data_IF_798012788781
#
_entry.id   IF_798012788781
#
_cell.length_a   1.000
_cell.length_b   1.000
_cell.length_c   1.000
_cell.angle_alpha   90.00
_cell.angle_beta   90.00
_cell.angle_gamma   90.00
#
_symmetry.space_group_name_H-M   'P 1'
#
loop_
_entity.id
_entity.type
_entity.pdbx_description
1 polymer ?
#
# COMPACT_ATOMS: atom_id res chain seq x y z
N UNK A 1 -18.17 7.71 0.50
CA UNK A 1 -19.26 7.42 -0.34
C UNK A 1 -19.21 7.10 -2.12
N UNK A 2 -19.99 6.60 -2.93
CA UNK A 2 -19.91 6.25 -3.88
C UNK A 2 -20.06 7.14 -4.92
N UNK A 3 -19.01 7.68 -5.48
CA UNK A 3 -18.97 8.96 -6.38
C UNK A 3 -18.18 9.92 -6.05
N UNK A 4 -17.26 9.36 -5.35
CA UNK A 4 -16.62 10.40 -4.54
C UNK A 4 -14.70 10.89 -4.66
N UNK A 5 -14.72 11.75 -5.20
CA UNK A 5 -13.19 12.10 -5.90
C UNK A 5 -11.48 11.56 -5.33
N UNK A 6 -12.09 10.63 -3.95
CA UNK A 6 -11.03 10.07 -4.12
C UNK A 6 -9.68 10.62 -3.05
N UNK A 7 -10.33 12.50 -3.13
CA UNK A 7 -9.19 12.95 -2.59
C UNK A 7 -9.34 12.75 -0.98
N UNK A 8 -9.98 12.83 -0.44
CA UNK A 8 -10.58 12.31 1.36
C UNK A 8 -9.41 10.99 1.69
N UNK A 9 -9.39 9.74 0.43
CA UNK A 9 -8.81 8.50 1.17
C UNK A 9 -7.03 8.89 0.61
N UNK A 10 -7.05 9.69 -0.57
CA UNK A 10 -5.94 9.94 -0.52
C UNK A 10 -4.55 11.12 0.71
N UNK A 11 -5.32 11.91 1.47
CA UNK A 11 -5.28 13.01 2.37
C UNK A 11 -5.18 11.93 3.63
N UNK A 12 -6.07 11.14 3.93
CA UNK A 12 -6.20 9.99 4.84
C UNK A 12 -4.70 9.28 5.17
N UNK A 13 -4.14 8.53 3.83
CA UNK A 13 -2.73 8.06 4.25
C UNK A 13 -1.69 9.19 4.23
N UNK A 14 -1.73 10.35 4.02
CA UNK A 14 -1.09 11.52 4.02
C UNK A 14 -0.74 11.79 5.66
N UNK A 15 -1.99 11.70 6.38
CA UNK A 15 -2.25 11.68 8.20
C UNK A 15 -1.94 10.74 9.00
N UNK A 16 -2.16 9.29 8.00
CA UNK A 16 -1.44 8.12 9.10
C UNK A 16 -0.57 7.96 8.45
N UNK A 17 0.41 8.25 7.18
CA UNK A 17 2.07 8.39 6.68
C UNK A 17 2.03 6.47 6.61
N UNK A 18 1.18 5.77 6.48
CA UNK A 18 0.75 4.35 6.18
C UNK A 18 0.50 3.78 4.19
N UNK A 19 0.74 4.66 3.47
CA UNK A 19 0.79 4.94 2.09
C UNK A 19 2.14 5.25 1.98
N UNK A 20 2.56 5.26 0.82
CA UNK A 20 3.85 5.53 0.17
C UNK A 20 3.39 6.98 -0.71
N UNK A 21 2.78 7.34 -1.06
CA UNK A 21 2.01 8.54 -1.36
C UNK A 21 2.16 9.56 -0.66
N UNK A 22 1.39 9.22 0.89
CA UNK A 22 1.58 9.61 1.92
C UNK A 22 2.63 9.88 2.65
N UNK A 23 3.44 9.10 2.61
CA UNK A 23 5.15 9.07 2.78
C UNK A 23 5.91 10.16 2.43
N UNK A 24 5.97 9.77 1.07
CA UNK A 24 6.67 11.04 0.08
C UNK A 24 5.81 12.26 0.10
N UNK A 25 4.25 12.73 0.13
CA UNK A 25 4.25 13.66 0.32
C UNK A 25 4.66 14.49 1.44
N UNK A 26 4.66 13.86 3.09
CA UNK A 26 4.96 14.36 4.31
C UNK A 26 6.63 14.56 4.20
N UNK A 27 6.97 13.74 4.00
CA UNK A 27 8.51 13.99 3.80
C UNK A 27 9.08 15.10 2.53
N UNK A 28 8.67 15.17 1.66
CA UNK A 28 8.56 16.36 0.71
C UNK A 28 8.24 17.88 1.25
N UNK A 29 7.25 18.34 1.72
CA UNK A 29 6.81 18.42 2.54
C UNK A 29 7.32 19.26 3.54
N UNK A 30 8.18 18.68 4.10
CA UNK A 30 8.92 18.49 5.82
C UNK A 30 10.91 19.18 4.84
N UNK A 31 10.94 18.14 4.06
CA UNK A 31 12.30 18.63 3.47
C UNK A 31 12.35 20.25 2.00
N UNK A 32 10.80 20.66 2.14
CA UNK A 32 10.43 22.02 1.54
C UNK A 32 10.75 23.06 2.42
N UNK A 33 10.30 22.57 2.91
CA UNK A 33 9.92 23.87 4.70
C UNK A 33 11.71 24.03 4.87
N UNK A 34 12.34 22.92 4.95
CA UNK A 34 13.39 23.27 5.96
C UNK A 34 14.34 23.73 5.08
N UNK A 35 14.14 24.27 3.53
CA UNK A 35 14.78 24.75 3.01
C UNK A 35 13.97 25.79 2.02
N UNK A 36 12.94 25.96 2.70
CA UNK A 36 11.92 26.80 1.36
C UNK A 36 12.66 28.52 1.13
N UNK A 37 13.78 28.90 2.23
CA UNK A 37 14.07 30.34 1.51
C UNK A 37 15.17 30.03 0.62
N UNK A 38 16.10 29.00 0.84
CA UNK A 38 16.66 28.82 -0.37
C UNK A 38 16.49 28.19 -1.67
N UNK A 39 15.14 28.44 -1.35
CA UNK A 39 14.44 27.94 -3.11
C UNK A 39 13.72 28.98 -3.42
N UNK A 40 14.07 30.26 -2.66
CA UNK A 40 13.44 31.52 -3.26
C UNK A 40 12.02 31.86 -2.26
N UNK A 41 11.72 31.20 -1.56
CA UNK A 41 10.66 30.97 -0.79
C UNK A 41 10.71 32.65 -0.52
N UNK A 42 9.44 34.15 0.32
CA UNK A 42 9.56 34.98 1.28
C UNK A 42 9.73 34.50 2.56
N UNK A 43 9.28 32.96 3.02
CA UNK A 43 9.08 32.72 3.80
C UNK A 43 10.60 32.18 4.69
N UNK A 44 11.13 32.23 5.44
CA UNK A 44 12.16 31.94 6.52
C UNK A 44 11.86 30.10 7.04
N UNK A 45 13.56 29.35 6.66
CA UNK A 45 12.86 27.81 6.88
C UNK A 45 12.67 27.47 7.86
N UNK A 46 11.72 26.41 7.88
CA UNK A 46 11.05 26.00 9.22
C UNK A 46 11.17 24.42 9.09
N UNK A 47 11.48 24.00 10.15
CA UNK A 47 11.54 22.36 10.86
C UNK A 47 9.88 22.26 11.30
N UNK A 48 9.48 21.47 11.59
CA UNK A 48 7.53 21.44 12.03
C UNK A 48 7.80 19.91 12.95
N UNK A 49 7.40 20.46 14.03
CA UNK A 49 7.00 19.08 14.50
C UNK A 49 5.67 18.37 13.98
N UNK A 50 5.52 16.99 14.45
CA UNK A 50 4.14 16.83 14.38
C UNK A 50 2.98 17.15 14.38
N UNK A 51 2.75 17.91 15.68
CA UNK A 51 1.24 18.63 16.20
C UNK A 51 1.52 19.89 15.03
N UNK A 52 2.70 20.71 14.75
CA UNK A 52 2.50 21.96 14.00
C UNK A 52 2.01 21.63 12.45
N UNK A 53 2.30 20.18 12.31
CA UNK A 53 1.56 19.70 11.28
C UNK A 53 0.15 19.15 11.21
N UNK A 54 -0.20 18.44 12.25
CA UNK A 54 -1.27 18.33 13.19
C UNK A 54 -2.94 19.83 12.46
N UNK A 55 -2.12 21.11 13.38
CA UNK A 55 -2.49 22.37 12.97
C UNK A 55 -2.78 22.53 11.94
N UNK A 56 -1.75 22.34 10.64
CA UNK A 56 -1.75 22.48 9.34
C UNK A 56 -2.63 21.66 8.54
N UNK A 57 -3.11 20.31 9.21
CA UNK A 57 -3.84 19.95 8.38
C UNK A 57 -4.99 20.20 9.00
N UNK A 58 -5.58 20.25 10.27
CA UNK A 58 -6.67 21.08 10.57
C UNK A 58 -7.03 22.36 9.88
N UNK A 59 -6.24 23.60 10.09
CA UNK A 59 -6.45 24.30 8.80
C UNK A 59 -6.80 24.29 7.10
N UNK A 60 -6.22 23.18 6.65
CA UNK A 60 -6.46 22.79 5.48
C UNK A 60 -7.89 22.12 5.11
N UNK A 61 -8.75 21.28 6.09
CA UNK A 61 -9.57 21.42 6.43
C UNK A 61 -10.64 22.38 6.71
N UNK A 62 -10.47 23.22 7.11
CA UNK A 62 -11.53 24.40 7.52
C UNK A 62 -11.52 25.00 6.09
N UNK A 63 -10.31 25.26 5.10
CA UNK A 63 -9.86 26.02 3.91
C UNK A 63 -10.69 25.03 2.76
N UNK A 64 -10.58 23.94 2.75
CA UNK A 64 -11.45 23.15 1.70
C UNK A 64 -13.00 23.41 2.07
N UNK A 65 -13.11 22.82 3.26
CA UNK A 65 -14.63 22.99 4.13
C UNK A 65 -15.59 24.58 3.17
N UNK A 66 -14.83 25.47 3.57
CA UNK A 66 -14.92 27.02 2.57
C UNK A 66 -15.61 26.44 1.33
N UNK A 67 -14.55 25.60 0.36
CA UNK A 67 -14.79 26.16 -0.81
C UNK A 67 -15.61 25.28 -0.87
N UNK A 68 -15.99 23.97 -0.61
CA UNK A 68 -17.19 23.18 -0.65
C UNK A 68 -18.72 24.01 -0.48
N UNK A 69 -18.40 24.30 0.75
CA UNK A 69 -19.51 25.42 1.39
C UNK A 69 -19.88 26.32 0.03
N UNK A 70 -18.88 27.27 -0.53
CA UNK A 70 -19.03 27.88 -1.76
C UNK A 70 -19.53 27.67 -2.73
N UNK A 71 -18.91 26.28 -3.02
CA UNK A 71 -19.53 25.42 -4.80
C UNK A 71 -21.69 24.82 -3.94
N UNK A 72 -22.23 24.19 -2.84
CA UNK A 72 -22.93 23.92 -2.02
C UNK A 72 -23.97 25.30 -2.30
N UNK A 73 -23.73 26.41 -2.38
CA UNK A 73 -24.27 27.57 -2.63
C UNK A 73 -24.64 28.46 -3.78
N UNK A 74 -23.84 27.92 -4.79
CA UNK A 74 -23.91 28.04 -6.09
C UNK A 74 -25.01 26.57 -6.95
N UNK A 75 -25.17 25.81 -5.90
CA UNK A 75 -26.28 25.18 -6.00
C UNK A 75 -25.50 23.74 -7.04
N UNK A 76 -23.79 23.54 -6.78
CA UNK A 76 -23.37 22.41 -7.01
C UNK A 76 -22.43 21.80 -6.39
N UNK A 77 -23.69 20.94 -5.91
CA UNK A 77 -23.45 19.89 -4.87
C UNK A 77 -22.08 18.47 -5.47
N UNK A 78 -22.57 18.22 -6.85
CA UNK A 78 -21.38 17.87 -7.28
C UNK A 78 -19.80 18.08 -7.00
N UNK A 79 -19.38 19.55 -7.84
CA UNK A 79 -18.37 20.29 -7.04
C UNK A 79 -18.00 20.11 -5.96
N UNK A 80 -19.18 20.51 -4.90
CA UNK A 80 -19.08 20.26 -3.64
C UNK A 80 -18.72 18.88 -3.05
N UNK A 81 -18.59 17.91 -3.72
CA UNK A 81 -18.49 16.50 -3.14
C UNK A 81 -17.07 16.22 -3.90
N UNK A 82 -17.28 16.78 -5.24
CA UNK A 82 -15.88 16.26 -6.11
C UNK A 82 -15.11 17.87 -6.02
N UNK A 83 -14.22 18.04 -5.46
CA UNK A 83 -13.86 19.85 -4.97
C UNK A 83 -12.93 19.71 -6.54
N UNK A 84 -13.00 20.62 -7.78
CA UNK A 84 -12.42 20.99 -8.58
C UNK A 84 -10.67 20.95 -8.25
N UNK A 85 -9.74 20.14 -9.24
CA UNK A 85 -8.04 20.47 -8.73
C UNK A 85 -7.87 21.87 -7.98
N UNK A 86 -8.38 23.01 -8.90
CA UNK A 86 -8.12 24.42 -8.73
C UNK A 86 -8.65 24.72 -7.48
N UNK A 87 -9.70 24.33 -6.96
CA UNK A 87 -10.91 24.71 -5.81
C UNK A 87 -9.59 23.76 -4.52
N UNK A 88 -8.83 22.46 -4.87
CA UNK A 88 -8.19 21.94 -3.81
C UNK A 88 -7.05 22.41 -3.31
N UNK A 89 -6.23 23.01 -4.93
CA UNK A 89 -5.23 23.94 -4.84
C UNK A 89 -5.17 25.22 -4.12
N UNK A 90 -5.91 25.96 -4.42
CA UNK A 90 -6.60 26.81 -3.46
C UNK A 90 -6.42 27.00 -2.17
N UNK A 91 -7.09 25.74 -1.51
CA UNK A 91 -6.85 25.19 -0.08
C UNK A 91 -5.68 25.13 0.30
N UNK A 92 -4.78 24.51 -0.29
CA UNK A 92 -3.43 23.97 0.01
C UNK A 92 -2.68 25.36 0.28
N UNK A 93 -2.29 26.48 -0.70
CA UNK A 93 -2.33 27.78 -1.21
C UNK A 93 -2.18 28.42 0.31
N UNK A 94 -3.81 28.39 0.58
CA UNK A 94 -3.90 29.25 1.97
C UNK A 94 -3.74 28.46 2.89
N UNK A 95 -3.51 27.49 2.95
CA UNK A 95 -3.42 26.58 4.36
C UNK A 95 -1.82 26.99 4.88
N UNK A 96 -1.16 26.63 3.65
CA UNK A 96 0.33 27.07 3.66
C UNK A 96 0.58 28.04 3.60
N UNK A 97 0.15 29.41 3.31
CA UNK A 97 0.40 30.73 3.68
C UNK A 97 -0.15 31.06 4.85
N UNK A 98 -0.94 30.79 5.65
CA UNK A 98 -1.24 30.89 6.97
C UNK A 98 -0.21 30.28 7.62
N UNK A 99 0.16 29.20 7.29
CA UNK A 99 1.68 28.75 8.20
C UNK A 99 3.07 29.43 8.10
N UNK A 100 3.21 30.07 6.99
CA UNK A 100 4.20 31.00 6.55
C UNK A 100 5.31 29.73 6.46
N UNK A 101 4.59 28.72 5.08
CA UNK A 101 5.05 27.71 4.58
C UNK A 101 5.06 28.17 3.09
N UNK A 102 5.85 27.63 2.00
CA UNK A 102 6.06 28.14 0.76
C UNK A 102 4.47 27.25 -0.30
N UNK A 103 3.69 27.33 -0.60
CA UNK A 103 2.47 26.44 -0.64
C UNK A 103 3.14 25.08 -2.36
N UNK A 104 4.43 25.64 -2.64
CA UNK A 104 5.49 24.20 -3.05
C UNK A 104 5.60 23.42 -2.26
N UNK A 105 5.51 23.48 -1.24
CA UNK A 105 5.47 22.03 0.04
C UNK A 105 4.71 21.32 -0.87
N UNK A 106 3.56 21.72 -1.06
CA UNK A 106 2.08 20.41 -1.55
C UNK A 106 3.19 20.11 -2.57
N UNK A 107 2.68 18.57 -2.73
CA UNK A 107 3.83 17.82 -3.63
C UNK A 107 2.98 18.26 -5.35
N UNK A 108 1.83 18.01 -5.59
CA UNK A 108 0.71 18.53 -7.15
C UNK A 108 1.18 19.57 -6.77
N UNK A 109 1.20 21.00 -6.27
CA UNK A 109 1.21 22.12 -6.54
C UNK A 109 2.12 22.70 -7.81
N UNK A 110 3.46 21.73 -8.09
CA UNK A 110 4.40 22.66 -9.23
C UNK A 110 3.96 22.06 -10.18
N UNK A 111 3.07 20.90 -10.32
CA UNK A 111 2.59 20.71 -11.85
C UNK A 111 1.07 21.27 -12.24
N UNK A 112 0.80 21.45 -10.90
CA UNK A 112 -1.23 21.46 -11.83
C UNK A 112 -0.63 23.44 -11.81
N UNK A 113 -0.02 23.83 -11.11
CA UNK A 113 0.74 25.38 -11.65
C UNK A 113 1.42 25.56 -13.12
N UNK A 114 2.34 24.74 -13.01
CA UNK A 114 2.52 24.26 -14.77
C UNK A 114 1.49 24.03 -16.03
N UNK A 115 1.44 23.04 -15.14
CA UNK A 115 -0.04 23.23 -16.28
C UNK A 115 -1.63 24.01 -16.67
N UNK A 116 -1.98 25.05 -15.14
CA UNK A 116 -2.61 26.27 -15.28
C UNK A 116 -1.85 27.13 -16.22
N UNK A 117 -0.56 27.00 -16.26
CA UNK A 117 0.28 28.54 -16.55
C UNK A 117 0.38 28.26 -18.52
N UNK A 118 0.69 26.54 -18.85
CA UNK A 118 1.12 26.39 -20.12
C UNK A 118 -0.02 26.31 -20.62
N UNK A 119 -1.17 25.40 -20.24
CA UNK A 119 -2.51 24.24 -20.78
C UNK A 119 -3.44 25.19 -20.26
N UNK A 120 -3.85 25.94 -19.51
CA UNK A 120 -4.64 26.87 -19.00
C UNK A 120 -5.76 25.39 -17.96
N UNK A 121 -6.73 25.63 -17.53
CA UNK A 121 -7.55 25.60 -16.17
C UNK A 121 -8.25 23.88 -16.80
N UNK A 122 -8.49 23.62 -17.87
CA UNK A 122 -8.97 22.10 -18.51
C UNK A 122 -7.92 21.47 -18.14
N UNK A 123 -6.70 21.77 -18.39
CA UNK A 123 -5.65 20.73 -18.26
C UNK A 123 -5.00 20.40 -17.20
N UNK A 124 -4.84 21.28 -15.97
CA UNK A 124 -5.08 20.97 -14.50
C UNK A 124 -6.12 20.41 -13.99
N UNK A 125 -7.38 20.18 -14.72
CA UNK A 125 -8.42 19.13 -14.18
C UNK A 125 -8.36 18.40 -14.36
N UNK A 126 -7.64 17.88 -15.64
CA UNK A 126 -7.03 16.39 -16.44
C UNK A 126 -6.45 15.94 -15.63
N UNK A 127 -5.02 16.56 -15.00
CA UNK A 127 -4.09 15.96 -14.59
C UNK A 127 -4.63 15.60 -13.32
N UNK A 128 -5.40 16.55 -12.18
CA UNK A 128 -5.92 16.58 -11.14
C UNK A 128 -6.87 15.18 -11.26
N UNK A 129 -7.77 15.13 -12.20
CA UNK A 129 -8.31 14.14 -12.60
C UNK A 129 -7.91 12.38 -12.50
N UNK A 130 -6.64 12.47 -13.38
CA UNK A 130 -5.66 11.77 -13.34
C UNK A 130 -5.27 10.81 -11.97
N UNK A 131 -4.70 12.15 -11.27
CA UNK A 131 -4.21 11.71 -9.94
C UNK A 131 -4.97 11.04 -8.88
N UNK A 132 -6.29 11.54 -9.24
CA UNK A 132 -7.44 10.90 -8.50
C UNK A 132 -7.67 9.47 -8.58
N UNK A 133 -7.69 8.84 -9.69
CA UNK A 133 -8.21 7.82 -10.53
C UNK A 133 -6.76 6.54 -10.11
N UNK A 134 -6.98 6.07 -9.39
CA UNK A 134 -6.08 5.22 -8.20
C UNK A 134 -5.95 3.45 -8.78
N UNK A 135 -7.39 3.49 -10.08
CA UNK A 135 -8.02 2.17 -10.50
C UNK A 135 -7.16 2.21 -11.30
N UNK A 136 -5.69 2.53 -11.83
CA UNK A 136 -4.92 1.21 -12.91
C UNK A 136 -3.69 1.47 -12.70
N UNK A 137 -2.80 0.11 -12.80
CA UNK A 137 -1.46 -0.25 -12.72
C UNK A 137 -0.47 0.14 -11.44
N UNK A 138 0.11 -0.54 -10.80
CA UNK A 138 1.04 -0.41 -9.95
C UNK A 138 2.63 0.18 -10.69
N UNK A 139 2.63 0.76 -11.84
CA UNK A 139 3.48 1.61 -11.77
C UNK A 139 3.67 2.51 -11.61
N UNK A 140 4.85 2.97 -11.13
CA UNK A 140 5.10 4.13 -10.40
C UNK A 140 4.48 5.36 -10.89
N UNK A 141 3.83 6.45 -10.12
CA UNK A 141 2.86 7.04 -10.01
C UNK A 141 4.22 8.18 -11.75
N UNK A 142 4.88 8.35 -11.48
CA UNK A 142 6.33 8.72 -12.28
C UNK A 142 6.19 8.15 -13.50
N UNK A 143 5.89 7.01 -13.74
CA UNK A 143 5.52 6.95 -15.32
C UNK A 143 4.45 7.02 -16.11
N UNK A 144 3.13 7.47 -15.46
CA UNK A 144 2.64 8.14 -16.19
C UNK A 144 2.43 9.73 -15.85
N UNK A 145 3.03 10.33 -14.68
CA UNK A 145 2.96 11.65 -14.52
C UNK A 145 4.66 12.12 -15.32
N UNK A 146 5.22 11.61 -15.87
CA UNK A 146 6.60 12.04 -16.51
C UNK A 146 6.38 12.24 -17.86
N UNK A 147 5.63 12.07 -18.77
CA UNK A 147 4.90 12.51 -19.68
C UNK A 147 4.59 13.76 -19.26
N UNK A 148 3.55 13.98 -18.78
CA UNK A 148 2.71 15.16 -18.12
C UNK A 148 3.83 16.08 -17.56
N UNK A 149 4.65 15.60 -17.06
CA UNK A 149 5.88 16.60 -15.96
C UNK A 149 6.75 17.37 -17.19
N UNK A 150 6.91 16.68 -17.87
CA UNK A 150 7.96 16.87 -19.53
C UNK A 150 7.05 17.90 -20.18
N UNK A 151 6.01 17.15 -20.89
CA UNK A 151 5.10 18.35 -21.42
C UNK A 151 4.69 19.97 -20.86
N UNK A 152 4.58 19.71 -19.34
CA UNK A 152 3.87 21.08 -18.80
C UNK A 152 4.85 21.68 -18.39
N UNK A 153 5.90 21.55 -17.78
CA UNK A 153 7.43 21.66 -17.10
C UNK A 153 8.76 22.41 -17.77
N UNK A 154 8.83 21.70 -19.03
CA UNK A 154 9.66 21.20 -19.86
C UNK A 154 10.90 20.22 -19.42
N UNK A 155 12.04 19.90 -19.74
CA UNK A 155 12.97 19.10 -19.73
C UNK A 155 13.64 19.40 -18.60
N UNK A 156 14.26 20.60 -18.33
CA UNK A 156 15.04 21.06 -17.40
C UNK A 156 14.13 20.65 -15.91
N UNK A 157 12.97 21.88 -15.94
CA UNK A 157 12.24 21.62 -14.42
C UNK A 157 11.88 20.40 -14.10
N UNK A 158 10.75 19.41 -15.53
CA UNK A 158 10.68 18.54 -15.32
C UNK A 158 11.39 17.49 -14.43
N UNK A 159 12.92 17.40 -14.76
CA UNK A 159 14.02 16.53 -14.78
C UNK A 159 14.12 16.56 -12.77
N UNK A 160 14.45 17.91 -12.51
CA UNK A 160 14.40 18.03 -11.10
C UNK A 160 13.38 18.02 -10.37
N UNK A 161 12.22 18.31 -10.83
CA UNK A 161 10.80 17.77 -10.00
C UNK A 161 10.86 16.19 -10.05
N UNK A 162 11.03 15.57 -10.70
CA UNK A 162 11.03 14.26 -11.26
C UNK A 162 11.91 13.61 -10.35
N UNK A 163 13.01 13.99 -10.40
CA UNK A 163 14.43 13.49 -9.60
C UNK A 163 14.06 13.88 -7.93
N UNK A 164 13.59 14.67 -7.93
CA UNK A 164 13.37 15.23 -6.30
C UNK A 164 12.13 14.40 -5.61
N UNK A 165 11.23 13.86 -6.86
CA UNK A 165 10.32 12.85 -6.19
C UNK A 165 11.06 11.03 -6.35
N UNK A 166 11.27 10.66 -7.05
CA UNK A 166 12.05 9.48 -6.82
C UNK A 166 13.01 9.61 -5.89
N UNK A 167 13.76 10.34 -5.41
CA UNK A 167 14.44 10.02 -4.48
C UNK A 167 13.81 10.00 -3.05
N UNK A 168 13.07 10.86 -2.84
CA UNK A 168 12.19 10.63 -2.05
C UNK A 168 11.31 9.49 -1.93
N UNK A 169 11.09 9.11 -2.66
CA UNK A 169 10.20 7.83 -2.94
C UNK A 169 11.27 6.54 -2.44
N UNK A 170 12.13 6.54 -2.97
CA UNK A 170 13.45 5.52 -2.52
C UNK A 170 13.81 5.36 -1.00
N UNK A 171 13.74 6.47 -0.57
CA UNK A 171 14.23 6.80 1.21
C UNK A 171 12.66 6.49 1.68
N UNK A 172 11.81 6.62 1.25
CA UNK A 172 10.72 6.15 1.97
C UNK A 172 10.49 5.05 1.36
N UNK A 173 10.56 4.62 0.54
CA UNK A 173 10.56 2.52 1.01
C UNK A 173 11.51 2.31 1.83
N UNK A 174 12.59 2.55 1.73
CA UNK A 174 13.12 1.93 2.56
C UNK A 174 13.20 2.40 4.57
N UNK A 175 13.03 3.41 4.63
CA UNK A 175 12.99 4.39 6.15
C UNK A 175 11.57 4.95 6.49
N UNK A 176 10.86 4.89 5.51
CA UNK A 176 9.45 5.15 5.96
C UNK A 176 8.84 4.38 6.64
N UNK A 177 8.02 4.91 7.38
CA UNK A 177 7.07 4.12 9.08
C UNK A 177 5.75 4.31 8.70
N UNK A 178 4.81 4.07 9.27
CA UNK A 178 3.55 4.36 9.40
C UNK A 178 3.33 5.13 10.73
N UNK A 179 2.42 5.72 11.11
CA UNK A 179 2.24 6.94 12.20
C UNK A 179 0.96 6.37 12.63
N UNK A 180 0.40 5.03 12.72
CA UNK A 180 -0.75 4.63 13.11
C UNK A 180 -0.52 4.56 14.80
N UNK A 181 0.83 3.89 15.00
CA UNK A 181 1.69 3.20 15.95
C UNK A 181 1.75 4.53 17.40
N UNK A 182 0.89 4.75 18.02
CA UNK A 182 1.06 5.71 19.27
C UNK A 182 2.31 5.66 19.56
N UNK A 183 3.14 4.52 19.87
CA UNK A 183 4.22 4.08 20.63
C UNK A 183 5.47 4.06 20.16
N UNK A 184 5.40 4.20 18.37
CA UNK A 184 6.70 4.08 17.82
C UNK A 184 6.91 5.11 16.89
N UNK A 185 8.37 6.00 17.18
CA UNK A 185 8.00 7.22 16.63
C UNK A 185 9.62 6.97 15.99
N UNK A 186 9.63 7.63 14.35
CA UNK A 186 11.01 7.54 13.78
C UNK A 186 10.73 6.95 12.50
N UNK A 187 12.04 6.39 11.82
CA UNK A 187 11.88 5.60 10.65
C UNK A 187 12.46 4.22 10.85
N UNK A 188 12.39 3.64 9.85
CA UNK A 188 12.74 2.22 9.71
C UNK A 188 13.48 1.63 10.79
N UNK A 189 14.78 1.78 10.76
CA UNK A 189 16.21 2.05 10.79
C UNK A 189 16.48 2.83 12.34
N UNK A 190 16.26 4.04 12.26
CA UNK A 190 15.65 4.64 13.80
C UNK A 190 14.64 5.30 14.36
N UNK A 191 14.28 4.43 15.89
CA UNK A 191 13.25 4.79 15.86
C UNK A 191 12.81 4.65 17.45
N UNK A 192 12.14 5.56 18.53
CA UNK A 192 12.02 5.15 19.51
C UNK A 192 10.30 4.53 20.18
N UNK A 193 10.57 3.68 21.16
CA UNK A 193 9.24 3.13 21.34
C UNK A 193 9.06 3.18 22.42
N UNK A 194 7.86 3.29 23.10
CA UNK A 194 7.47 4.08 24.40
C UNK A 194 7.05 2.59 24.76
N UNK A 195 7.24 2.68 26.35
CA UNK A 195 6.98 1.55 27.14
C UNK A 195 5.88 1.80 27.99
N UNK A 196 5.04 1.53 28.27
CA UNK A 196 3.07 2.10 28.82
C UNK A 196 3.62 1.48 30.41
N UNK A 197 4.05 0.88 30.81
CA UNK A 197 3.80 0.44 32.08
C UNK A 197 5.48 0.99 32.62
N UNK A 198 6.40 1.18 32.33
CA UNK A 198 7.60 1.88 32.83
C UNK A 198 7.41 3.46 31.92
N UNK A 199 6.82 3.62 31.43
CA UNK A 199 6.33 5.25 31.14
C UNK A 199 7.69 6.09 30.91
N UNK A 200 8.63 5.09 29.66
CA UNK A 200 9.79 5.39 29.13
C UNK A 200 10.04 5.33 28.06
N UNK A 201 10.89 5.91 27.12
CA UNK A 201 11.17 6.08 25.77
C UNK A 201 12.80 5.60 25.71
N UNK A 202 12.70 4.22 24.74
CA UNK A 202 13.59 3.48 24.32
C UNK A 202 14.19 3.93 22.47
N UNK A 203 14.91 4.23 22.75
CA UNK A 203 15.93 3.95 21.14
C UNK A 203 16.32 3.25 20.98
N UNK A 204 15.84 2.64 19.36
CA UNK A 204 15.91 1.25 18.45
C UNK A 204 16.82 2.28 17.27
N UNK A 205 17.80 0.87 17.42
CA UNK A 205 18.86 1.43 15.85
C UNK A 205 19.05 -0.09 15.60
N UNK A 206 18.74 -0.12 14.37
CA UNK A 206 18.46 -1.73 13.37
C UNK A 206 19.33 -1.65 11.99
N UNK A 207 20.32 -0.41 12.23
CA UNK A 207 21.90 -0.29 11.18
C UNK A 207 22.62 -1.21 11.27
N UNK A 208 22.48 -2.17 10.21
CA UNK A 208 24.00 -3.10 9.70
C UNK A 208 23.72 -4.71 10.47
N UNK A 209 22.72 -4.91 10.81
CA UNK A 209 21.81 -6.31 11.07
C UNK A 209 22.28 -6.27 12.85
N UNK A 210 22.84 -5.29 13.32
CA UNK A 210 22.55 -5.21 14.79
C UNK A 210 21.39 -4.48 15.44
N UNK A 211 21.10 -4.77 16.41
CA UNK A 211 19.57 -4.35 16.79
C UNK A 211 20.75 -3.60 18.30
N UNK A 212 20.66 -2.18 18.23
CA UNK A 212 20.90 -1.67 19.78
C UNK A 212 19.79 -0.70 20.19
N UNK A 213 19.26 -0.90 21.66
CA UNK A 213 18.75 -0.72 22.36
C UNK A 213 18.97 0.71 23.48
N UNK A 214 18.97 1.60 23.61
CA UNK A 214 19.28 2.50 24.74
C UNK A 214 17.58 2.97 25.42
N UNK A 215 17.62 3.11 26.37
CA UNK A 215 16.93 4.43 27.04
C UNK A 215 17.26 5.82 26.55
N UNK A 216 16.09 6.58 26.23
CA UNK A 216 16.05 7.92 26.31
C UNK A 216 16.30 8.83 27.41
N UNK A 217 17.47 9.60 28.07
CA UNK A 217 17.18 10.54 29.14
C UNK A 217 17.37 11.56 28.45
N UNK A 218 17.34 12.30 27.52
CA UNK A 218 17.00 14.08 26.99
C UNK A 218 15.77 14.14 27.27
N UNK A 219 15.64 15.23 27.89
CA UNK A 219 14.32 15.56 28.50
C UNK A 219 14.01 16.41 27.29
N UNK A 220 14.39 17.21 26.30
CA UNK A 220 13.63 17.37 25.24
C UNK A 220 13.66 16.90 24.26
N UNK A 221 14.14 15.71 23.97
CA UNK A 221 13.67 14.48 23.33
C UNK A 221 12.52 13.96 23.67
N UNK A 222 12.64 13.24 25.17
CA UNK A 222 11.57 13.12 25.98
C UNK A 222 10.19 13.94 25.56
N UNK A 223 10.37 14.98 25.54
CA UNK A 223 9.35 15.94 25.42
C UNK A 223 8.83 16.22 24.01
N UNK A 224 9.66 16.26 22.67
CA UNK A 224 9.32 16.07 21.66
C UNK A 224 8.32 14.61 21.25
N UNK A 225 8.84 13.50 21.75
CA UNK A 225 8.56 12.08 21.84
C UNK A 225 6.91 11.96 22.42
N UNK A 226 6.96 12.50 23.62
CA UNK A 226 5.87 12.82 24.31
C UNK A 226 4.45 13.64 23.45
N UNK A 227 4.96 14.57 22.74
CA UNK A 227 3.97 15.08 22.23
C UNK A 227 3.55 14.68 20.94
N UNK A 228 4.31 14.40 20.07
CA UNK A 228 3.75 13.23 19.23
C UNK A 228 3.44 11.89 19.13
N UNK A 229 3.75 11.72 20.52
CA UNK A 229 2.84 10.68 20.84
C UNK A 229 1.11 11.02 21.23
N UNK A 230 1.20 11.90 22.27
CA UNK A 230 -0.06 12.70 22.42
C UNK A 230 -1.08 13.09 21.17
N UNK A 231 0.03 13.62 19.83
CA UNK A 231 -1.00 13.53 18.65
C UNK A 231 -1.46 12.46 17.83
N UNK A 232 -0.88 11.24 18.28
CA UNK A 232 -1.31 9.92 17.30
C UNK A 232 -2.07 9.61 18.28
N UNK A 233 -2.53 9.94 19.89
CA UNK A 233 -3.73 9.38 20.31
C UNK A 233 -4.93 10.22 20.44
N UNK A 234 -4.25 11.87 19.76
CA UNK A 234 -5.60 12.48 19.99
C UNK A 234 -6.78 12.00 18.56
N UNK A 235 -5.64 11.79 17.42
CA UNK A 235 -5.95 11.09 16.34
C UNK A 235 -6.76 9.66 16.15
N UNK A 236 -6.40 8.79 17.11
CA UNK A 236 -7.13 7.57 17.11
C UNK A 236 -8.07 8.03 18.25
N UNK A 237 -8.06 8.97 19.11
CA UNK A 237 -9.79 8.89 19.18
C UNK A 237 -10.86 9.88 18.54
N UNK A 238 -9.78 11.10 17.39
CA UNK A 238 -10.80 11.81 16.73
C UNK A 238 -11.39 10.42 15.46
N UNK A 239 -10.78 9.57 15.43
CA UNK A 239 -11.04 8.35 14.78
C UNK A 239 -12.28 7.83 14.67
N UNK A 240 -12.88 7.81 16.17
CA UNK A 240 -14.07 7.03 16.48
C UNK A 240 -15.32 8.59 16.64
N UNK A 241 -14.99 9.44 16.34
CA UNK A 241 -16.02 10.57 16.63
C UNK A 241 -16.74 10.90 15.44
N UNK A 242 -17.62 10.07 14.72
CA UNK A 242 -18.77 9.61 13.84
C UNK A 242 -19.99 10.60 14.42
N UNK A 243 -20.66 10.67 13.36
CA UNK A 243 -21.86 11.74 14.00
C UNK A 243 -22.54 10.67 13.97
N UNK A 244 -23.96 10.43 14.78
CA UNK A 244 -24.85 9.57 15.15
C UNK A 244 -25.67 8.99 13.58
N UNK A 245 -26.18 9.74 13.11
CA UNK A 245 -26.29 9.74 11.50
C UNK A 245 -25.50 9.46 10.56
N UNK A 246 -24.04 9.05 10.86
CA UNK A 246 -23.42 8.50 9.93
C UNK A 246 -23.60 7.43 9.46
N UNK A 247 -24.14 7.00 8.28
CA UNK A 247 -23.90 5.33 7.98
C UNK A 247 -22.68 4.92 7.67
N UNK A 248 -21.34 5.63 6.91
CA UNK A 248 -19.98 5.43 6.22
C UNK A 248 -18.94 5.33 7.50
N UNK A 249 -19.52 4.58 9.11
CA UNK A 249 -18.37 4.61 10.13
C UNK A 249 -17.38 4.19 9.92
N UNK A 250 -17.10 3.46 9.10
CA UNK A 250 -15.81 2.39 8.40
C UNK A 250 -14.78 3.36 7.69
N UNK A 251 -13.64 3.76 8.33
CA UNK A 251 -13.05 4.44 8.21
C UNK A 251 -11.87 3.47 6.56
N UNK A 252 -11.82 3.81 5.55
CA UNK A 252 -11.27 3.35 4.47
C UNK A 252 -9.87 3.35 4.62
N UNK A 253 -9.27 1.97 3.82
CA UNK A 253 -8.02 2.02 3.98
C UNK A 253 -7.03 3.09 3.43
N UNK A 254 -6.09 3.39 3.29
CA UNK A 254 -5.23 4.76 2.38
C UNK A 254 -4.62 3.88 1.03
N UNK A 255 -4.67 4.73 -0.23
CA UNK A 255 -4.49 4.03 -0.95
C UNK A 255 -3.35 3.34 -1.38
N UNK A 256 -3.16 2.16 -1.90
CA UNK A 256 -2.05 1.11 -2.12
C UNK A 256 -1.02 1.88 -3.08
N UNK A 257 0.01 2.04 -3.42
CA UNK A 257 1.02 1.91 -4.71
C UNK A 257 1.41 0.61 -4.95
N UNK A 258 1.03 -0.50 -5.61
CA UNK A 258 1.47 -1.71 -6.11
C UNK A 258 2.66 -2.03 -6.41
N UNK A 259 3.96 -0.69 -6.74
CA UNK A 259 5.45 -0.77 -7.21
C UNK A 259 6.10 -1.01 -5.96
N UNK A 260 5.57 -0.12 -4.96
CA UNK A 260 6.42 0.61 -3.46
C UNK A 260 6.03 0.81 -2.62
N UNK A 261 4.90 0.58 -1.95
CA UNK A 261 4.37 0.38 -0.96
C UNK A 261 4.31 -0.90 -0.20
N UNK A 262 4.75 -1.64 -1.08
CA UNK A 262 5.24 -3.53 0.06
C UNK A 262 3.39 -3.97 0.14
N UNK A 263 3.29 -4.76 -1.51
CA UNK A 263 2.01 -5.36 -0.77
C UNK A 263 1.21 -5.14 -0.09
N UNK A 264 -0.35 -4.91 0.35
CA UNK A 264 -0.80 -4.37 1.57
C UNK A 264 -0.30 -4.98 2.77
N UNK A 265 0.59 -4.77 3.35
CA UNK A 265 0.71 -5.43 4.62
C UNK A 265 0.83 -6.95 4.67
N UNK A 266 1.19 -8.22 3.34
CA UNK A 266 1.50 -8.92 3.58
C UNK A 266 2.35 -9.57 4.54
N UNK A 267 3.05 -8.73 5.27
CA UNK A 267 4.33 -9.49 5.90
C UNK A 267 3.24 -9.79 7.36
N UNK A 268 2.46 -10.14 7.51
CA UNK A 268 1.31 -11.35 8.08
C UNK A 268 1.02 -11.87 6.85
N UNK A 269 2.06 -13.17 6.85
CA UNK A 269 1.25 -14.32 6.36
C UNK A 269 0.16 -14.32 6.65
N UNK A 270 -0.83 -14.82 5.66
CA UNK A 270 -2.54 -14.84 6.08
C UNK A 270 -2.26 -15.87 6.91
N UNK A 271 -2.85 -16.10 8.45
CA UNK A 271 -2.89 -16.63 9.30
C UNK A 271 -4.10 -17.54 9.43
N UNK A 272 -4.87 -17.34 8.60
CA UNK A 272 -6.46 -17.85 8.78
C UNK A 272 -6.68 -17.93 7.42
N UNK A 273 -7.33 -18.69 6.37
CA UNK A 273 -7.79 -19.18 5.20
C UNK A 273 -8.90 -17.48 4.98
N UNK A 274 -9.41 -17.10 6.09
CA UNK A 274 -10.14 -15.58 5.65
C UNK A 274 -9.51 -14.87 5.39
N UNK A 275 -8.25 -14.45 5.61
CA UNK A 275 -7.18 -13.50 5.30
C UNK A 275 -6.97 -13.08 3.82
N UNK A 276 -7.52 -14.62 3.00
CA UNK A 276 -7.05 -14.66 1.73
C UNK A 276 -8.45 -13.52 0.75
N UNK A 277 -8.90 -12.69 1.19
CA UNK A 277 -10.02 -12.09 0.28
C UNK A 277 -9.99 -11.35 -1.29
N UNK A 278 -10.98 -11.32 -1.94
CA UNK A 278 -10.54 -10.82 -3.19
C UNK A 278 -10.12 -10.51 -4.04
N UNK A 279 -8.79 -9.51 -3.39
CA UNK A 279 -7.55 -8.79 -3.78
C UNK A 279 -6.39 -10.04 -4.01
N UNK A 280 -6.56 -11.11 -2.98
CA UNK A 280 -5.48 -11.55 -2.72
C UNK A 280 -5.36 -12.28 -4.21
N UNK A 281 -4.10 -12.75 -4.21
CA UNK A 281 -3.45 -13.22 -5.31
C UNK A 281 -3.65 -15.23 -5.62
N UNK A 282 -3.45 -15.67 -4.54
CA UNK A 282 -4.29 -16.78 -3.95
C UNK A 282 -5.65 -17.18 -3.85
N UNK A 283 -6.56 -15.85 -4.68
CA UNK A 283 -7.96 -16.12 -4.02
C UNK A 283 -8.87 -17.06 -4.98
N UNK A 284 -8.51 -17.02 -6.27
CA UNK A 284 -9.26 -17.72 -7.03
C UNK A 284 -8.70 -18.91 -6.82
N UNK A 285 -7.44 -19.42 -6.77
CA UNK A 285 -6.56 -20.94 -5.98
C UNK A 285 -7.77 -21.39 -4.85
N UNK A 286 -7.77 -20.03 -3.71
CA UNK A 286 -8.99 -20.55 -3.14
C UNK A 286 -10.17 -21.02 -3.12
N UNK A 287 -11.19 -20.57 -3.95
CA UNK A 287 -12.24 -21.01 -4.31
C UNK A 287 -12.56 -22.37 -4.94
N UNK A 288 -11.39 -22.48 -5.57
CA UNK A 288 -11.37 -23.88 -6.59
C UNK A 288 -10.74 -25.06 -5.14
N UNK A 289 -10.24 -24.30 -4.67
CA UNK A 289 -9.88 -25.74 -3.48
C UNK A 289 -10.32 -25.87 -2.62
N UNK A 290 -11.40 -24.87 -2.56
CA UNK A 290 -12.81 -24.66 -1.48
C UNK A 290 -13.64 -25.34 -1.93
N UNK A 291 -14.18 -25.56 -3.01
CA UNK A 291 -15.16 -26.04 -4.22
C UNK A 291 -14.62 -28.06 -4.04
N UNK A 292 -13.68 -27.82 -4.11
CA UNK A 292 -12.85 -29.54 -4.34
C UNK A 292 -13.00 -30.53 -3.39
N UNK A 293 -12.66 -29.86 -2.08
CA UNK A 293 -12.67 -30.46 -0.81
C UNK A 293 -13.91 -30.20 -0.09
N UNK A 294 -15.25 -29.07 -0.55
CA UNK A 294 -16.13 -29.38 -0.01
C UNK A 294 -17.07 -30.41 -1.13
N UNK A 295 -16.89 -30.66 -2.31
CA UNK A 295 -17.20 -31.72 -2.46
C UNK A 295 -16.92 -33.57 -2.24
N UNK A 296 -15.78 -32.96 -1.76
CA UNK A 296 -15.15 -34.49 -1.10
C UNK A 296 -15.91 -34.97 0.63
N UNK A 297 -16.33 -33.31 1.74
CA UNK A 297 -16.57 -33.58 2.79
C UNK A 297 -18.50 -34.05 2.12
N UNK A 298 -19.44 -33.34 1.14
CA UNK A 298 -20.19 -33.82 0.60
C UNK A 298 -20.36 -35.63 0.91
N UNK A 299 -19.51 -35.69 -0.33
CA UNK A 299 -18.98 -37.32 -0.58
C UNK A 299 -19.23 -38.27 0.39
N UNK A 300 -18.57 -37.47 2.18
CA UNK A 300 -18.37 -38.55 2.87
C UNK A 300 -19.45 -37.93 3.98
N UNK A 301 -20.40 -37.39 3.52
CA UNK A 301 -21.31 -36.89 4.08
C UNK A 301 -21.53 -36.14 5.70
N UNK A 302 -20.38 -35.43 5.39
CA UNK A 302 -19.60 -34.58 6.52
C UNK A 302 -19.91 -32.66 6.29
N UNK A 303 -20.23 -32.14 7.19
CA UNK A 303 -20.21 -30.89 6.55
C UNK A 303 -18.80 -30.40 7.60
N UNK A 304 -18.08 -29.20 6.55
CA UNK A 304 -17.07 -28.67 6.49
C UNK A 304 -16.54 -28.18 7.93
N UNK A 305 -15.33 -28.81 8.11
CA UNK A 305 -15.00 -28.36 10.05
C UNK A 305 -13.28 -28.17 9.85
N UNK A 306 -12.71 -28.09 11.11
CA UNK A 306 -11.36 -27.95 11.15
C UNK A 306 -10.15 -29.09 10.38
N UNK A 307 -10.94 -29.47 9.90
CA UNK A 307 -10.07 -30.63 9.22
C UNK A 307 -10.48 -30.21 7.80
N UNK A 308 -11.33 -30.13 7.39
CA UNK A 308 -11.19 -29.23 6.08
C UNK A 308 -10.66 -27.98 5.45
N UNK A 309 -10.67 -27.31 7.06
CA UNK A 309 -9.83 -25.46 6.36
C UNK A 309 -8.30 -26.20 6.76
N UNK A 310 -7.36 -27.21 7.50
CA UNK A 310 -6.17 -27.82 7.08
C UNK A 310 -6.16 -28.23 6.13
N UNK A 311 -6.74 -29.33 5.62
CA UNK A 311 -7.24 -29.66 4.29
C UNK A 311 -6.56 -28.67 2.79
N UNK A 312 -7.81 -27.95 3.08
CA UNK A 312 -7.72 -26.73 2.24
C UNK A 312 -6.50 -25.81 1.71
N UNK A 313 -6.07 -25.39 3.25
CA UNK A 313 -4.30 -24.88 3.51
C UNK A 313 -3.43 -25.82 3.12
N UNK A 314 -3.31 -27.10 3.05
CA UNK A 314 -2.53 -28.04 2.85
C UNK A 314 -2.27 -28.53 1.65
N UNK A 315 -3.54 -28.33 1.13
CA UNK A 315 -3.73 -28.51 -1.14
C UNK A 315 -3.43 -27.09 -1.66
N UNK A 316 -3.60 -26.01 -0.93
CA UNK A 316 -3.16 -24.68 -1.56
C UNK A 316 -1.71 -24.74 -2.02
N UNK A 317 -1.24 -24.71 -0.95
CA UNK A 317 0.28 -25.05 -0.28
C UNK A 317 1.12 -25.99 -1.59
N UNK A 318 0.58 -27.04 -1.63
CA UNK A 318 0.77 -28.18 -2.64
C UNK A 318 0.78 -27.83 -4.01
N UNK A 319 -0.31 -27.36 -4.52
CA UNK A 319 -0.34 -26.94 -5.97
C UNK A 319 0.70 -25.57 -5.82
N UNK A 320 0.97 -24.65 -5.09
CA UNK A 320 2.19 -23.76 -5.34
C UNK A 320 3.59 -24.38 -5.26
N UNK A 321 3.63 -24.84 -4.71
CA UNK A 321 5.12 -25.91 -4.67
C UNK A 321 5.28 -26.29 -5.75
N UNK A 322 4.21 -26.95 -6.66
CA UNK A 322 4.25 -28.28 -7.76
C UNK A 322 4.14 -27.04 -9.01
N UNK A 323 4.18 -25.73 -9.11
CA UNK A 323 4.32 -24.94 -10.40
C UNK A 323 2.75 -24.86 -11.11
N UNK A 324 1.95 -25.26 -10.19
CA UNK A 324 -0.09 -24.97 -10.67
C UNK A 324 -0.37 -24.16 -10.59
N UNK A 325 -0.80 -23.46 -11.59
CA UNK A 325 -1.70 -22.23 -11.72
C UNK A 325 -3.13 -21.99 -10.74
N UNK A 326 -3.74 -23.26 -11.16
CA UNK A 326 -4.79 -23.38 -10.92
C UNK A 326 -5.45 -24.88 -10.18
N UNK A 327 -6.42 -25.73 -9.50
CA UNK A 327 -6.64 -26.61 -8.93
C UNK A 327 -8.22 -26.89 -9.74
N UNK A 328 -8.26 -27.38 -11.29
CA UNK A 328 -9.53 -27.96 -11.80
C UNK A 328 -10.01 -28.90 -10.61
N UNK A 329 -9.26 -30.06 -9.62
CA UNK A 329 -9.97 -30.96 -9.19
C UNK A 329 -8.94 -30.86 -7.78
N UNK A 330 -9.71 -31.35 -6.99
CA UNK A 330 -8.99 -31.84 -6.10
C UNK A 330 -9.81 -33.57 -5.20
N UNK A 331 -9.37 -34.54 -5.42
CA UNK A 331 -9.49 -35.67 -5.56
C UNK A 331 -9.00 -36.74 -4.27
N UNK A 332 -9.77 -37.26 -4.10
CA UNK A 332 -8.70 -38.81 -2.83
C UNK A 332 -8.48 -39.97 -3.40
N UNK A 333 -7.18 -40.66 -3.42
CA UNK A 333 -6.88 -41.67 -3.89
C UNK A 333 -8.09 -42.97 -3.88
N UNK A 334 -8.37 -43.59 -4.66
CA UNK A 334 -8.95 -44.61 -4.31
C UNK A 334 -8.07 -45.97 -3.71
N UNK A 335 -8.77 -46.90 -3.11
CA UNK A 335 -8.75 -47.99 -2.63
C UNK A 335 -7.84 -48.72 -3.19
N UNK A 336 -6.70 -49.41 -2.79
CA UNK A 336 -5.88 -50.26 -4.11
C UNK A 336 -5.46 -51.71 -3.25
N UNK A 337 -5.05 -52.59 -3.39
CA UNK A 337 -4.96 -53.35 -2.30
C UNK A 337 -3.52 -53.49 -1.36
N UNK A 338 -2.25 -52.09 -1.62
CA UNK A 338 -1.82 -51.92 -0.90
C UNK A 338 -1.95 -50.97 0.24
N UNK A 339 -2.98 -49.87 -0.02
CA UNK A 339 -3.05 -48.84 0.42
C UNK A 339 -5.09 -48.75 0.23
N UNK A 340 -5.50 -47.97 1.63
CA UNK A 340 -7.47 -47.74 2.07
C UNK A 340 -7.72 -46.87 0.60
N UNK A 341 -8.86 -46.51 0.50
CA UNK A 341 -9.56 -45.08 -0.37
C UNK A 341 -8.95 -44.17 0.68
N UNK A 342 -8.41 -42.46 0.30
CA UNK A 342 -8.47 -41.35 0.79
C UNK A 342 -7.26 -41.36 1.45
N UNK A 343 -6.44 -42.34 1.23
CA UNK A 343 -4.61 -42.48 1.63
C UNK A 343 -4.11 -41.02 1.60
N UNK A 344 -4.40 -40.16 -0.23
CA UNK A 344 -3.13 -39.51 -0.65
C UNK A 344 -4.61 -38.45 -1.14
N UNK A 345 -4.06 -37.02 -0.97
CA UNK A 345 -5.00 -36.37 -1.46
C UNK A 345 -3.98 -35.59 -2.85
N UNK A 346 -5.11 -35.67 -4.08
CA UNK A 346 -4.23 -35.03 -4.96
C UNK A 346 -5.09 -33.60 -5.20
N UNK A 347 -3.86 -32.62 -5.95
CA UNK A 347 -4.70 -31.28 -6.81
C UNK A 347 -4.34 -31.71 -7.86
N UNK A 348 -5.07 -31.13 -8.89
CA UNK A 348 -4.92 -31.85 -10.24
C UNK A 348 -5.65 -30.07 -11.31
N UNK A 349 -4.86 -29.92 -12.58
CA UNK A 349 -4.94 -28.74 -13.31
C UNK A 349 -4.89 -29.23 -14.52
N UNK A 350 -6.16 -29.13 -15.19
CA UNK A 350 -6.73 -30.13 -16.33
C UNK A 350 -7.30 -31.22 -15.86
N UNK A 351 -8.29 -31.59 -17.07
CA UNK A 351 -9.46 -32.77 -17.45
C UNK A 351 -8.50 -33.98 -16.52
N UNK A 352 -9.48 -34.34 -15.63
CA UNK A 352 -9.15 -35.40 -15.08
C UNK A 352 -8.85 -36.94 -16.39
N UNK A 353 -9.40 -36.76 -17.48
CA UNK A 353 -8.80 -37.81 -18.63
C UNK A 353 -7.73 -38.00 -19.88
N UNK A 354 -7.40 -36.17 -19.69
CA UNK A 354 -6.31 -35.64 -20.36
C UNK A 354 -5.35 -36.27 -19.84
N UNK A 355 -4.31 -36.81 -20.33
CA UNK A 355 -2.96 -37.54 -19.97
C UNK A 355 -2.25 -36.52 -19.80
N UNK A 356 -2.57 -35.32 -20.43
CA UNK A 356 -1.43 -33.57 -19.89
C UNK A 356 -1.84 -33.26 -18.97
N UNK A 357 -2.68 -33.54 -18.03
CA UNK A 357 -3.13 -32.54 -16.63
C UNK A 357 -1.74 -32.87 -15.84
N UNK A 358 -1.56 -31.50 -14.93
CA UNK A 358 -0.13 -31.54 -14.05
C UNK A 358 -1.21 -31.85 -12.79
N UNK A 359 -0.42 -32.59 -11.80
CA UNK A 359 -0.80 -33.23 -10.99
C UNK A 359 0.31 -32.68 -9.65
N UNK A 360 -0.19 -32.90 -8.34
CA UNK A 360 0.32 -33.01 -7.06
C UNK A 360 -0.27 -33.82 -6.47
N UNK A 361 0.48 -34.41 -5.25
CA UNK A 361 0.16 -35.33 -4.35
C UNK A 361 0.58 -35.58 -2.90
N UNK A 362 -0.18 -35.62 -1.85
CA UNK A 362 0.54 -35.62 -0.43
C UNK A 362 -0.61 -36.36 0.47
N UNK A 363 0.03 -37.11 1.54
CA UNK A 363 -0.59 -38.01 2.35
C UNK A 363 -1.84 -36.92 2.66
N UNK A 364 -3.43 -37.50 2.94
CA UNK A 364 -3.98 -36.96 3.36
C UNK A 364 -4.06 -36.72 5.21
N UNK A 365 -3.18 -37.78 5.69
CA UNK A 365 -2.83 -37.27 7.29
C UNK A 365 -2.10 -36.57 7.30
N UNK A 366 -1.25 -35.96 6.47
CA UNK A 366 -0.41 -34.76 6.62
C UNK A 366 -0.74 -33.50 6.53
N UNK A 367 -2.02 -33.59 5.25
CA UNK A 367 -2.64 -32.75 5.07
C UNK A 367 -3.67 -32.10 6.40
N UNK A 368 -3.91 -32.98 6.84
CA UNK A 368 -4.64 -32.59 7.83
C UNK A 368 -4.86 -32.71 9.37
N UNK A 369 -3.14 -32.63 9.80
CA UNK A 369 -2.72 -32.88 10.89
C UNK A 369 -1.93 -31.26 10.66
N UNK A 370 -1.41 -31.18 9.17
CA UNK A 370 -0.61 -29.56 9.74
C UNK A 370 -1.53 -28.42 10.07
N UNK A 371 -0.97 -27.61 10.75
CA UNK A 371 -1.90 -26.58 10.80
C UNK A 371 -2.23 -25.51 9.90
N UNK A 372 -2.99 -24.75 10.08
CA UNK A 372 -3.50 -23.69 9.35
C UNK A 372 -2.24 -22.70 8.71
N UNK A 373 -2.21 -22.20 9.94
CA UNK A 373 -0.86 -21.28 10.09
C UNK A 373 0.52 -21.56 9.44
N UNK A 374 0.79 -22.98 9.15
CA UNK A 374 2.17 -23.35 8.93
C UNK A 374 1.85 -23.46 7.54
N UNK A 375 0.81 -24.16 7.03
CA UNK A 375 0.40 -24.40 5.71
C UNK A 375 0.42 -22.99 4.79
N UNK A 376 0.15 -21.86 5.20
CA UNK A 376 -0.29 -20.58 4.48
C UNK A 376 1.18 -20.21 4.38
N UNK A 377 1.85 -20.04 6.29
CA UNK A 377 3.43 -19.57 5.98
C UNK A 377 4.76 -20.19 5.05
N UNK A 378 4.38 -21.69 4.25
CA UNK A 378 4.89 -22.45 3.27
C UNK A 378 4.19 -21.87 1.89
N UNK A 379 2.76 -21.82 2.06
CA UNK A 379 2.44 -20.94 0.84
C UNK A 379 3.15 -19.85 0.66
N UNK A 380 3.17 -18.54 1.21
CA UNK A 380 3.84 -17.38 0.76
C UNK A 380 5.16 -17.56 1.00
N UNK A 381 5.93 -18.73 1.04
CA UNK A 381 6.97 -19.07 0.76
C UNK A 381 7.74 -19.25 -0.89
N UNK A 382 6.75 -20.66 -1.13
CA UNK A 382 6.69 -21.44 -2.14
C UNK A 382 5.83 -20.03 -3.74
N UNK A 383 5.18 -19.24 -3.04
CA UNK A 383 4.52 -18.33 -4.16
C UNK A 383 5.71 -16.55 -4.06
N UNK A 384 6.22 -16.68 -2.99
CA UNK A 384 7.87 -15.64 -3.42
C UNK A 384 8.90 -16.22 -4.06
N UNK A 385 9.08 -17.37 -4.29
CA UNK A 385 9.71 -18.08 -4.88
C UNK A 385 9.96 -18.25 -6.09
N UNK A 386 7.93 -18.77 -6.52
CA UNK A 386 7.96 -18.47 -7.66
C UNK A 386 8.16 -17.13 -8.94
N UNK A 387 7.87 -16.19 -8.05
CA UNK A 387 7.65 -14.72 -8.43
C UNK A 387 9.09 -14.31 -9.03
N UNK A 388 10.36 -14.36 -7.94
CA UNK A 388 11.32 -14.33 -8.91
C UNK A 388 11.48 -15.31 -9.79
N UNK A 389 11.54 -16.64 -9.68
CA UNK A 389 11.75 -17.34 -10.91
C UNK A 389 11.15 -16.20 -12.23
N UNK A 390 9.57 -16.16 -11.82
CA UNK A 390 9.23 -15.67 -13.39
C UNK A 390 10.07 -14.03 -13.41
N UNK A 391 10.12 -13.08 -12.68
CA UNK A 391 11.35 -11.98 -13.34
C UNK A 391 12.21 -12.15 -13.92
N UNK A 392 12.96 -13.44 -13.04
CA UNK A 392 14.49 -13.66 -13.57
C UNK A 392 14.03 -14.29 -15.28
N UNK A 393 13.42 -14.97 -15.12
CA UNK A 393 12.72 -15.38 -17.04
C UNK A 393 12.46 -14.17 -17.66
N UNK A 394 12.01 -13.26 -17.71
CA UNK A 394 11.84 -12.04 -18.35
C UNK A 394 12.65 -11.47 -18.50
N UNK A 395 13.59 -11.28 -17.72
CA UNK A 395 14.83 -10.27 -17.84
C UNK A 395 15.69 -11.05 -18.72
N UNK A 396 16.03 -12.12 -18.54
CA UNK A 396 16.72 -13.46 -19.74
C UNK A 396 16.24 -13.26 -21.00
N UNK A 397 14.75 -13.15 -21.18
CA UNK A 397 14.43 -12.98 -22.45
C UNK A 397 14.61 -11.74 -23.02
N UNK A 398 14.07 -10.83 -22.11
CA UNK A 398 14.41 -9.25 -22.39
C UNK A 398 16.13 -9.32 -23.22
N UNK A 399 17.19 -9.77 -22.29
CA UNK A 399 18.25 -9.47 -22.34
C UNK A 399 18.90 -10.11 -23.98
N UNK A 400 18.39 -11.35 -24.13
CA UNK A 400 18.12 -12.39 -25.22
C UNK A 400 17.75 -11.46 -26.37
N UNK A 401 16.80 -10.97 -26.81
CA UNK A 401 15.96 -9.80 -27.28
C UNK A 401 16.74 -8.86 -27.90
N UNK A 402 17.48 -8.03 -26.98
CA UNK A 402 18.34 -7.03 -26.85
C UNK A 402 19.71 -7.64 -27.83
N UNK A 403 19.86 -8.80 -27.24
CA UNK A 403 21.52 -9.38 -28.13
C UNK A 403 21.22 -9.73 -29.82
N UNK A 404 19.95 -10.49 -29.50
CA UNK A 404 19.75 -10.91 -31.25
C UNK A 404 19.12 -9.72 -32.26
N UNK A 405 18.65 -8.52 -31.42
CA UNK A 405 18.53 -7.24 -32.29
C UNK A 405 19.82 -6.46 -32.53
N UNK A 406 20.62 -7.04 -31.65
CA UNK A 406 22.51 -6.24 -31.77
C UNK A 406 22.97 -6.96 -32.79
N UNK A 407 22.70 -8.23 -33.16
CA UNK A 407 22.96 -8.86 -33.93
C UNK A 407 22.96 -9.12 -34.98
N UNK A 408 21.40 -8.70 -35.28
CA UNK A 408 20.87 -8.23 -36.63
C UNK A 408 20.96 -6.91 -37.55
N UNK A 409 21.69 -5.89 -36.83
CA UNK A 409 21.60 -4.78 -37.07
C UNK A 409 23.64 -4.82 -36.98
N UNK A 410 24.33 -5.31 -37.28
CA UNK A 410 25.60 -5.86 -37.45
C UNK A 410 26.26 -6.61 -38.63
N UNK A 411 24.80 -7.12 -39.02
CA UNK A 411 25.22 -8.01 -40.34
C UNK A 411 24.43 -7.54 -41.53
#
# INVERSE_FOLDING_TARGET
MPGADGYGTLALGVVRNDSLPGRVANRYAQDYANTQHESGSRFANAQLSERQWESFGQTLLERDLELRQAWLRRERPDLALNLPGASVMLAHDRAFEQRRLDPNCWTPRVLLQAALEKSGPQKLEQIWTNMLDNGYAGASRIGNTGYETFSQMGMAAGSEYLAKLGTTEAIQMLEGRSAVDPNVIGSNSFYAMYFEQERKWVNVSASGGHLSMREETNPARIAELDDARAVRLERQQKATQFHEEDPYRSITRSPFTASVDGVPNQTQAPTKLADIGPDHRDYNLLQQVRTGVGAIDAQAGRTPDENSERLIASVMTLARQNNLDRADHVVLSNQTAEHPAGRTVFVVQGELNNPAHLRAAMPTDVAVRTPVEQSLQQLETASVERQRALMQGQQQDMDNRVRENMSMRMA
#
